data_IF_803492474204
#
_entry.id   IF_803492474204
#
_cell.length_a   1.000
_cell.length_b   1.000
_cell.length_c   1.000
_cell.angle_alpha   90.00
_cell.angle_beta   90.00
_cell.angle_gamma   90.00
#
_symmetry.space_group_name_H-M   'P 1'
#
loop_
_entity.id
_entity.type
_entity.pdbx_description
1 polymer ?
#
# COMPACT_ATOMS: atom_id res chain seq x y z
N UNK A 1 -7.30 11.32 9.05
CA UNK A 1 -6.82 11.11 7.79
C UNK A 1 -7.98 11.56 6.82
N UNK A 2 -8.54 12.98 6.67
CA UNK A 2 -9.37 13.68 5.91
C UNK A 2 -8.46 14.62 4.99
N UNK A 3 -7.23 14.68 5.36
CA UNK A 3 -6.59 15.53 4.11
C UNK A 3 -5.93 15.28 2.96
N UNK A 4 -5.94 13.62 2.53
CA UNK A 4 -4.76 13.19 1.51
C UNK A 4 -5.88 12.59 0.53
N UNK A 5 -5.63 12.36 -0.71
CA UNK A 5 -6.65 11.75 -1.39
C UNK A 5 -6.39 10.27 -1.24
N UNK A 6 -5.49 9.57 -0.74
CA UNK A 6 -5.54 7.90 0.06
C UNK A 6 -4.92 7.95 1.39
N UNK A 7 -5.55 8.04 2.15
CA UNK A 7 -4.92 7.55 3.44
C UNK A 7 -5.76 6.28 3.82
N UNK A 8 -3.87 5.66 4.05
CA UNK A 8 -3.77 3.75 4.56
C UNK A 8 -3.00 3.68 5.97
N UNK A 9 -3.52 2.83 6.62
CA UNK A 9 -3.01 2.13 7.72
C UNK A 9 -2.69 0.61 7.87
N UNK A 10 -2.09 0.11 8.75
CA UNK A 10 -1.97 -1.65 9.04
C UNK A 10 -3.14 -1.84 10.20
N UNK A 11 -2.83 -3.08 10.13
CA UNK A 11 -4.07 -4.09 10.80
C UNK A 11 -3.54 -3.75 12.34
N UNK A 12 -2.00 -3.28 12.92
CA UNK A 12 -2.12 -3.28 14.21
C UNK A 12 -1.87 -1.61 15.21
N UNK A 13 -2.65 -1.02 14.05
CA UNK A 13 -2.79 0.68 14.34
C UNK A 13 -3.99 0.38 15.24
N UNK A 14 -4.19 1.80 16.05
CA UNK A 14 -5.03 2.44 16.73
C UNK A 14 -6.41 2.09 16.55
N UNK A 15 -7.77 1.21 16.81
CA UNK A 15 -8.59 1.38 16.57
C UNK A 15 -9.57 2.43 15.59
N UNK A 16 -9.65 3.63 16.30
CA UNK A 16 -10.15 4.75 15.84
C UNK A 16 -9.79 5.13 14.37
N UNK A 17 -8.02 4.95 14.23
CA UNK A 17 -7.57 5.49 12.98
C UNK A 17 -8.38 4.65 11.76
N UNK A 18 -8.93 3.30 11.69
CA UNK A 18 -9.16 2.39 11.00
C UNK A 18 -10.34 2.92 10.36
N UNK A 19 -11.27 3.59 11.20
CA UNK A 19 -12.60 4.70 11.25
C UNK A 19 -12.71 5.75 9.40
N UNK A 20 -11.06 6.06 9.68
CA UNK A 20 -11.00 7.42 9.09
C UNK A 20 -9.85 7.11 7.76
N UNK A 21 -9.69 5.34 7.52
CA UNK A 21 -8.69 5.50 6.53
C UNK A 21 -9.41 5.07 4.97
N UNK A 22 -8.85 4.98 3.66
CA UNK A 22 -9.72 4.68 2.82
C UNK A 22 -9.10 2.44 2.86
N UNK A 23 -7.64 2.53 2.93
CA UNK A 23 -7.33 1.28 3.22
C UNK A 23 -6.99 0.84 4.34
N UNK A 24 -7.33 -0.35 4.72
CA UNK A 24 -6.26 -0.89 5.97
C UNK A 24 -5.56 -2.27 5.15
N UNK A 25 -4.05 -2.16 5.35
CA UNK A 25 -3.14 -3.35 4.63
C UNK A 25 -3.74 -4.62 4.94
N UNK A 26 -3.11 -6.07 4.55
CA UNK A 26 -3.32 -7.07 4.56
C UNK A 26 -2.22 -7.79 5.71
N UNK A 27 -0.96 -6.87 5.53
CA UNK A 27 0.23 -7.05 5.86
C UNK A 27 0.40 -6.49 6.97
N UNK A 28 0.52 -6.33 8.00
CA UNK A 28 1.13 -5.85 9.24
C UNK A 28 2.93 -4.85 8.87
N UNK A 29 2.45 -4.00 9.61
CA UNK A 29 3.50 -2.90 9.95
C UNK A 29 5.10 -3.42 10.16
N UNK A 30 6.25 -2.98 9.31
CA UNK A 30 7.27 -3.76 9.04
C UNK A 30 7.48 -5.17 8.90
N UNK A 31 6.22 -5.89 8.12
CA UNK A 31 6.30 -7.32 7.92
C UNK A 31 5.35 -7.12 6.13
N UNK A 32 5.90 -6.15 5.57
CA UNK A 32 5.54 -5.98 4.37
C UNK A 32 4.31 -4.92 4.20
N UNK A 33 3.58 -4.35 5.15
CA UNK A 33 2.42 -3.33 4.16
C UNK A 33 3.20 -2.07 3.59
N UNK A 34 4.00 -1.44 3.97
CA UNK A 34 4.55 -0.46 2.67
C UNK A 34 5.05 -1.12 1.18
N UNK A 35 5.33 -2.58 0.87
CA UNK A 35 5.34 -2.96 0.11
C UNK A 35 4.42 -3.67 -0.74
N UNK A 36 2.88 -4.09 -0.08
CA UNK A 36 1.97 -4.12 -0.39
C UNK A 36 1.01 -2.70 -1.24
N UNK A 37 1.54 -1.86 -0.51
CA UNK A 37 0.98 -0.53 -0.93
C UNK A 37 1.44 0.14 -2.09
N UNK A 38 2.97 -0.58 -2.22
CA UNK A 38 3.44 0.13 -3.41
C UNK A 38 2.96 -0.90 -4.51
N UNK A 39 3.05 -2.18 -4.26
CA UNK A 39 2.41 -2.98 -5.43
C UNK A 39 0.40 -2.17 -5.70
N UNK A 40 0.26 -1.81 -4.99
CA UNK A 40 -1.41 -1.48 -5.39
C UNK A 40 -1.15 -0.27 -5.65
N UNK A 41 -0.05 0.79 -5.66
CA UNK A 41 0.18 2.19 -6.60
C UNK A 41 0.22 1.65 -7.92
N UNK A 42 1.40 0.68 -7.85
CA UNK A 42 2.41 0.53 -9.55
C UNK A 42 0.85 0.00 -10.36
N UNK A 43 0.18 -1.30 -9.55
CA UNK A 43 -0.88 -1.63 -10.73
C UNK A 43 -1.99 -0.97 -11.13
N UNK A 44 -2.40 -0.09 -9.70
CA UNK A 44 -3.12 0.96 -10.08
C UNK A 44 -3.15 1.87 -11.71
N UNK A 45 -1.77 2.40 -11.37
CA UNK A 45 -0.68 2.98 -12.77
C UNK A 45 -0.19 2.13 -13.97
N UNK A 46 -0.73 0.53 -14.07
CA UNK A 46 0.00 0.33 -14.61
C UNK A 46 1.07 -0.12 -15.50
N UNK A 47 1.96 0.69 -14.14
CA UNK A 47 3.51 0.47 -14.16
C UNK A 47 4.11 -0.98 -13.54
N UNK A 48 3.28 -1.82 -12.97
CA UNK A 48 3.97 -2.88 -12.45
C UNK A 48 4.73 -3.87 -13.25
N UNK A 49 4.04 -4.16 -14.63
CA UNK A 49 5.02 -5.04 -15.70
C UNK A 49 6.23 -4.31 -16.01
N UNK A 50 6.16 -3.40 -16.53
CA UNK A 50 7.11 -2.69 -16.83
C UNK A 50 8.46 -3.24 -15.73
N UNK A 51 8.38 -2.56 -14.88
CA UNK A 51 9.25 -2.53 -13.39
C UNK A 51 9.32 -4.14 -13.27
N UNK A 52 8.66 -5.20 -13.45
CA UNK A 52 9.14 -6.65 -13.01
C UNK A 52 10.28 -7.06 -14.15
N UNK A 53 9.70 -6.64 -15.52
CA UNK A 53 10.65 -6.92 -16.30
C UNK A 53 12.31 -6.07 -16.41
N UNK A 54 11.71 -5.08 -15.63
CA UNK A 54 13.22 -4.20 -15.72
C UNK A 54 13.76 -4.90 -14.84
N UNK A 55 13.33 -5.49 -13.83
CA UNK A 55 14.30 -6.23 -12.70
C UNK A 55 14.53 -7.66 -12.85
N UNK A 56 13.50 -8.42 -14.16
CA UNK A 56 14.54 -9.65 -14.30
C UNK A 56 15.20 -9.78 -15.61
N UNK A 57 15.44 -8.61 -16.14
CA UNK A 57 16.66 -8.69 -16.94
C UNK A 57 18.25 -8.01 -16.62
N UNK A 58 17.84 -7.35 -15.15
CA UNK A 58 18.80 -7.14 -14.61
C UNK A 58 20.01 -8.28 -14.05
#
# INVERSE_FOLDING_TARGET
>A
MKRVGLAITVPEAWPPVKEWVHYVTQRPGGRGAVREVCDLILKAHGKWEALWQEFLSS
#
